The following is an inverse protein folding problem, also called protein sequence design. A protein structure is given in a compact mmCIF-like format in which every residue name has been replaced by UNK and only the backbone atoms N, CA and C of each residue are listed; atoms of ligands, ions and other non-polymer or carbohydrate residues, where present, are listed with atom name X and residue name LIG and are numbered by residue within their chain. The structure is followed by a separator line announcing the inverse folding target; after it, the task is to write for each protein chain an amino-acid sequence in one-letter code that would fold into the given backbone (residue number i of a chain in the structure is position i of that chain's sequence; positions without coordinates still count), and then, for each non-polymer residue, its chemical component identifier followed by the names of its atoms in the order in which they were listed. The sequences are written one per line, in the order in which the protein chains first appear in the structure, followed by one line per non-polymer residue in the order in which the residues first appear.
data_IF_703773561641
#
_entry.id   IF_703773561641
#
_cell.length_a   1.000
_cell.length_b   1.000
_cell.length_c   1.000
_cell.angle_alpha   90.00
_cell.angle_beta   90.00
_cell.angle_gamma   90.00
#
_symmetry.space_group_name_H-M   'P 1'
#
loop_
_entity.id
_entity.type
_entity.pdbx_description
1 polymer ?
#
# COMPACT_ATOMS: atom_id res chain seq x y z
N UNK A 1 5.67 -36.23 -7.47
CA UNK A 1 4.67 -36.42 -8.79
C UNK A 1 4.23 -38.26 -8.54
N UNK A 2 2.40 -38.21 -8.48
CA UNK A 2 1.99 -39.55 -8.29
C UNK A 2 1.04 -39.85 -9.62
N UNK A 3 1.18 -41.13 -9.45
CA UNK A 3 0.38 -41.66 -10.58
C UNK A 3 -0.90 -41.92 -10.43
N UNK A 4 -1.74 -42.48 -11.84
CA UNK A 4 -3.38 -42.39 -11.38
C UNK A 4 -3.61 -43.69 -10.65
N UNK A 5 -2.58 -44.65 -10.75
CA UNK A 5 -2.88 -46.03 -10.08
C UNK A 5 -3.02 -45.47 -8.76
N UNK A 6 -3.24 -44.64 -8.55
CA UNK A 6 -3.39 -44.34 -6.26
C UNK A 6 -4.47 -43.83 -6.60
N UNK A 7 -5.32 -43.53 -7.70
CA UNK A 7 -6.45 -42.71 -7.23
C UNK A 7 -7.45 -43.65 -7.33
N UNK A 8 -7.90 -44.29 -8.16
CA UNK A 8 -9.03 -45.06 -8.11
C UNK A 8 -8.72 -46.51 -7.30
N UNK A 9 -7.65 -46.53 -6.65
CA UNK A 9 -7.17 -47.71 -5.56
C UNK A 9 -8.12 -46.93 -3.97
N UNK A 10 -7.92 -45.92 -4.07
CA UNK A 10 -8.46 -45.35 -2.66
C UNK A 10 -10.37 -44.92 -2.47
N UNK A 11 -10.34 -45.49 -1.05
CA UNK A 11 -12.05 -45.61 -0.98
C UNK A 11 -13.14 -44.03 -1.64
N UNK A 12 -13.96 -44.55 -1.79
CA UNK A 12 -15.19 -42.98 -2.41
C UNK A 12 -14.76 -42.12 -1.59
N UNK A 13 -14.63 -41.67 -0.18
CA UNK A 13 -14.99 -40.70 0.82
C UNK A 13 -13.59 -39.93 0.37
N UNK A 14 -12.27 -40.67 0.42
CA UNK A 14 -11.01 -40.03 0.21
C UNK A 14 -10.58 -39.75 -1.60
N UNK A 15 -11.10 -40.26 -2.36
CA UNK A 15 -11.36 -39.42 -3.64
C UNK A 15 -12.28 -38.38 -4.06
N UNK A 16 -13.56 -38.38 -3.28
CA UNK A 16 -14.17 -37.35 -2.88
C UNK A 16 -13.59 -36.17 -2.54
N UNK A 17 -12.53 -36.09 -1.10
CA UNK A 17 -11.85 -35.47 -0.51
C UNK A 17 -10.23 -34.36 -1.43
N UNK A 18 -9.94 -35.58 -2.55
CA UNK A 18 -9.27 -34.93 -3.36
C UNK A 18 -9.41 -34.09 -4.53
N UNK A 19 -11.34 -34.72 -4.79
CA UNK A 19 -11.36 -33.47 -5.95
C UNK A 19 -11.86 -32.41 -5.49
N UNK A 20 -12.67 -32.62 -3.87
CA UNK A 20 -13.38 -31.15 -3.32
C UNK A 20 -11.82 -30.51 -3.33
N UNK A 21 -11.15 -30.75 -2.79
CA UNK A 21 -9.59 -29.55 -2.54
C UNK A 21 -8.93 -29.38 -3.60
N UNK A 22 -9.52 -30.07 -5.34
CA UNK A 22 -8.88 -29.17 -6.44
C UNK A 22 -7.98 -29.95 -6.50
N UNK A 23 -7.22 -30.78 -6.05
CA UNK A 23 -6.29 -31.92 -6.52
C UNK A 23 -6.31 -33.00 -7.78
N UNK A 24 -7.34 -32.58 -8.02
CA UNK A 24 -6.99 -34.01 -9.41
C UNK A 24 -7.67 -33.23 -10.92
N UNK A 25 -6.54 -33.80 -11.88
CA UNK A 25 -7.12 -33.57 -13.12
C UNK A 25 -7.11 -34.61 -13.94
N UNK A 26 -8.33 -34.34 -15.09
CA UNK A 26 -7.58 -34.98 -16.49
C UNK A 26 -6.82 -34.48 -17.32
N UNK A 27 -6.14 -35.29 -18.52
CA UNK A 27 -5.04 -34.57 -19.47
C UNK A 27 -5.75 -33.13 -19.65
N UNK A 28 -7.02 -32.99 -19.24
CA UNK A 28 -7.52 -31.35 -20.15
C UNK A 28 -8.66 -30.58 -19.19
N UNK A 29 -8.90 -30.66 -17.53
CA UNK A 29 -9.34 -30.17 -17.01
C UNK A 29 -9.30 -30.97 -15.62
N UNK A 30 -9.48 -29.62 -14.28
CA UNK A 30 -9.90 -30.10 -13.20
C UNK A 30 -10.89 -30.83 -12.79
N UNK A 31 -10.87 -31.79 -12.24
CA UNK A 31 -12.36 -32.82 -11.73
C UNK A 31 -13.02 -31.86 -11.20
N UNK A 32 -14.32 -32.30 -10.88
CA UNK A 32 -15.57 -31.87 -10.08
C UNK A 32 -16.00 -32.47 -9.60
N UNK A 33 -16.24 -33.92 -9.89
CA UNK A 33 -16.86 -35.23 -9.29
C UNK A 33 -16.19 -36.53 -9.86
N UNK A 34 -16.53 -37.04 -9.22
CA UNK A 34 -15.59 -39.33 -9.94
C UNK A 34 -16.42 -39.14 -11.01
N UNK A 35 -15.25 -39.38 -12.22
CA UNK A 35 -15.69 -39.44 -13.24
C UNK A 35 -16.56 -41.00 -13.54
N UNK A 36 -17.45 -41.24 -14.47
CA UNK A 36 -17.93 -42.35 -14.82
C UNK A 36 -16.63 -43.09 -15.53
N UNK A 37 -15.76 -43.99 -14.81
CA UNK A 37 -14.73 -45.04 -15.23
C UNK A 37 -13.74 -44.37 -14.85
N UNK A 38 -12.63 -44.98 -15.29
CA UNK A 38 -10.82 -44.85 -15.13
C UNK A 38 -10.73 -44.27 -16.04
N UNK A 39 -10.87 -42.47 -16.81
CA UNK A 39 -10.06 -41.92 -17.15
C UNK A 39 -8.20 -41.55 -16.67
N UNK A 40 -7.46 -41.35 -17.55
CA UNK A 40 -6.07 -41.51 -17.19
C UNK A 40 -6.21 -39.71 -16.26
N UNK A 41 -5.97 -40.03 -15.10
CA UNK A 41 -6.22 -38.87 -14.22
C UNK A 41 -4.18 -38.81 -13.39
N UNK A 42 -4.24 -36.94 -12.95
CA UNK A 42 -3.37 -36.95 -12.07
C UNK A 42 -3.52 -36.01 -10.89
N UNK A 43 -2.73 -36.79 -10.02
CA UNK A 43 -3.30 -36.32 -8.31
C UNK A 43 -2.13 -35.28 -8.43
N UNK A 44 -2.52 -34.00 -7.87
CA UNK A 44 -1.29 -32.72 -7.30
C UNK A 44 -1.23 -33.41 -6.13
N UNK A 45 -0.21 -32.67 -5.53
CA UNK A 45 0.89 -32.65 -3.66
C UNK A 45 0.02 -32.15 -3.10
N UNK A 46 -0.54 -30.61 -3.77
CA UNK A 46 -1.17 -29.66 -2.92
C UNK A 46 -2.18 -29.28 -3.70
N UNK A 47 -3.07 -28.35 -3.76
CA UNK A 47 -4.31 -27.85 -4.60
C UNK A 47 -4.10 -27.13 -5.73
N UNK A 48 -4.26 -27.41 -6.68
CA UNK A 48 -4.07 -26.68 -8.24
C UNK A 48 -3.99 -24.92 -7.38
N UNK A 49 -4.25 -24.89 -7.20
CA UNK A 49 -4.47 -23.30 -6.82
C UNK A 49 -3.86 -22.65 -6.02
N UNK A 50 -3.14 -23.66 -4.78
CA UNK A 50 -1.90 -23.29 -4.18
C UNK A 50 -0.08 -23.72 -5.22
N UNK A 51 -0.71 -24.57 -6.17
CA UNK A 51 0.63 -24.52 -6.76
C UNK A 51 0.55 -23.09 -8.35
N UNK A 52 -0.80 -22.67 -8.16
CA UNK A 52 -0.97 -21.50 -9.25
C UNK A 52 -0.20 -20.14 -8.23
N UNK A 53 -0.63 -20.27 -7.23
CA UNK A 53 0.15 -19.16 -6.31
C UNK A 53 1.57 -19.11 -6.05
N UNK A 54 1.69 -20.27 -5.62
CA UNK A 54 3.61 -20.76 -5.41
C UNK A 54 4.25 -20.48 -6.54
N UNK A 55 3.72 -20.39 -7.87
CA UNK A 55 4.67 -20.42 -8.91
C UNK A 55 4.60 -18.79 -9.56
N UNK A 56 3.35 -17.75 -9.29
CA UNK A 56 3.14 -16.36 -8.97
C UNK A 56 4.10 -16.11 -8.25
N UNK A 57 3.86 -16.69 -7.23
CA UNK A 57 5.19 -15.84 -6.05
C UNK A 57 6.84 -16.23 -7.35
N UNK A 58 6.72 -16.59 -7.83
CA UNK A 58 7.93 -16.92 -7.92
C UNK A 58 8.79 -16.11 -9.10
N UNK A 59 7.84 -15.24 -10.30
CA UNK A 59 7.92 -14.56 -11.49
C UNK A 59 6.59 -14.68 -11.69
N UNK A 60 6.59 -13.84 -13.23
CA UNK A 60 5.57 -13.29 -13.85
C UNK A 60 5.19 -14.68 -15.02
N UNK A 61 3.61 -15.30 -15.57
CA UNK A 61 3.51 -16.23 -15.77
C UNK A 61 1.75 -15.75 -16.45
N UNK A 62 1.68 -15.80 -17.64
CA UNK A 62 0.44 -15.73 -18.01
C UNK A 62 -0.43 -17.42 -17.87
N UNK A 63 -1.93 -17.32 -17.93
CA UNK A 63 -2.40 -18.09 -18.21
C UNK A 63 -2.54 -19.23 -18.58
N UNK A 64 -1.70 -19.03 -19.62
CA UNK A 64 -1.63 -20.23 -20.94
C UNK A 64 -0.27 -21.04 -20.44
N UNK A 65 0.63 -20.28 -20.09
CA UNK A 65 1.96 -20.61 -19.14
C UNK A 65 1.46 -21.69 -18.29
N UNK A 66 0.78 -21.27 -17.22
CA UNK A 66 0.22 -21.92 -16.03
C UNK A 66 -0.50 -23.07 -16.24
N UNK A 67 -1.13 -22.78 -17.72
CA UNK A 67 -2.25 -24.06 -17.59
C UNK A 67 -1.62 -25.22 -18.86
N UNK A 68 -0.29 -24.49 -19.45
CA UNK A 68 0.68 -25.74 -20.08
C UNK A 68 1.47 -26.66 -19.04
N UNK A 69 2.25 -25.92 -17.80
CA UNK A 69 2.66 -26.20 -16.72
C UNK A 69 1.98 -27.41 -16.01
N UNK A 70 0.38 -26.96 -15.59
CA UNK A 70 0.31 -27.89 -14.47
C UNK A 70 -0.99 -28.82 -15.47
N UNK A 71 -1.11 -28.72 -17.27
CA UNK A 71 -1.85 -29.40 -18.42
C UNK A 71 -2.96 -29.08 -17.61
N UNK A 72 -3.58 -28.46 -17.38
CA UNK A 72 -5.46 -27.98 -17.43
C UNK A 72 -5.56 -26.95 -18.10
N UNK A 73 -6.97 -26.29 -18.20
CA UNK A 73 -7.56 -25.40 -18.95
C UNK A 73 -7.35 -24.26 -18.84
N UNK A 74 -7.10 -23.35 -19.35
CA UNK A 74 -6.47 -22.10 -19.00
C UNK A 74 -7.96 -21.35 -18.70
N UNK A 75 -9.05 -21.77 -18.92
CA UNK A 75 -10.05 -21.42 -18.03
C UNK A 75 -9.86 -21.83 -16.29
N UNK A 76 -9.76 -22.58 -15.98
CA UNK A 76 -9.49 -22.81 -15.30
C UNK A 76 -8.49 -22.14 -14.11
N UNK A 77 -7.48 -21.98 -14.89
CA UNK A 77 -6.59 -20.84 -14.38
C UNK A 77 -6.62 -19.39 -14.18
N UNK A 78 -7.46 -18.98 -15.41
CA UNK A 78 -8.22 -17.64 -15.21
C UNK A 78 -9.20 -17.65 -14.36
N UNK A 79 -9.92 -18.72 -13.94
CA UNK A 79 -11.03 -18.49 -12.75
C UNK A 79 -10.27 -18.47 -11.54
N UNK A 80 -9.49 -19.30 -11.40
CA UNK A 80 -8.47 -18.99 -10.24
C UNK A 80 -7.79 -17.86 -10.18
N UNK A 81 -6.96 -17.29 -11.07
CA UNK A 81 -6.26 -15.89 -11.20
C UNK A 81 -7.44 -14.88 -10.87
N UNK A 82 -8.66 -14.93 -11.61
CA UNK A 82 -9.66 -13.93 -11.35
C UNK A 82 -10.06 -13.84 -9.45
N UNK A 83 -10.16 -15.27 -9.07
CA UNK A 83 -10.58 -15.00 -7.77
C UNK A 83 -9.85 -14.07 -7.07
N UNK A 84 -8.33 -14.08 -7.04
CA UNK A 84 -7.60 -13.64 -6.74
C UNK A 84 -7.02 -11.93 -7.02
N UNK A 85 -7.68 -11.43 -8.48
CA UNK A 85 -7.71 -10.46 -9.24
C UNK A 85 -8.74 -9.69 -9.22
N UNK A 86 -9.76 -9.78 -9.16
CA UNK A 86 -10.74 -9.35 -9.58
C UNK A 86 -10.94 -8.12 -8.21
N UNK A 87 -10.61 -6.89 -8.15
CA UNK A 87 -11.76 -5.50 -8.08
C UNK A 87 -13.03 -5.36 -8.39
N UNK A 88 -14.39 -5.68 -8.03
CA UNK A 88 -15.38 -5.61 -8.47
C UNK A 88 -16.05 -4.43 -7.79
N UNK A 89 -16.65 -3.53 -8.98
CA UNK A 89 -17.13 -2.41 -8.18
C UNK A 89 -18.70 -3.08 -7.90
N UNK A 90 -19.27 -3.89 -7.94
CA UNK A 90 -20.16 -4.71 -7.37
C UNK A 90 -20.24 -5.70 -6.37
N UNK A 91 -19.11 -5.81 -5.48
CA UNK A 91 -18.89 -6.54 -4.52
C UNK A 91 -18.78 -5.43 -2.95
N UNK A 92 -19.20 -4.31 -3.41
CA UNK A 92 -18.88 -3.28 -1.82
C UNK A 92 -19.82 -4.09 -0.82
N UNK A 93 -20.30 -5.17 -0.78
CA UNK A 93 -21.10 -5.75 -0.19
C UNK A 93 -20.39 -6.86 0.76
N UNK A 94 -19.22 -7.46 0.17
CA UNK A 94 -18.57 -8.63 0.41
C UNK A 94 -17.41 -8.50 1.23
N UNK A 95 -17.31 -8.14 2.45
CA UNK A 95 -16.66 -7.98 3.37
C UNK A 95 -15.47 -9.28 3.64
N UNK A 96 -15.37 -10.01 2.46
CA UNK A 96 -14.29 -10.83 2.27
C UNK A 96 -13.11 -10.55 0.91
N UNK A 97 -13.18 -9.13 0.76
CA UNK A 97 -13.03 -9.36 -0.71
C UNK A 97 -11.81 -8.58 -1.08
N UNK A 98 -11.87 -7.20 -0.41
CA UNK A 98 -11.10 -6.21 -0.01
C UNK A 98 -9.69 -7.02 0.97
N UNK A 99 -9.98 -7.83 1.56
CA UNK A 99 -9.23 -8.18 2.87
C UNK A 99 -8.70 -9.45 2.00
N UNK A 100 -8.35 -10.56 0.75
CA UNK A 100 -7.86 -11.67 0.75
C UNK A 100 -6.25 -10.76 -0.06
N UNK A 101 -6.46 -10.10 -0.37
CA UNK A 101 -4.51 -9.32 -0.77
C UNK A 101 -3.62 -9.27 0.45
N UNK A 102 -4.27 -8.98 1.46
CA UNK A 102 -4.03 -8.83 2.94
C UNK A 102 -3.63 -9.87 3.45
N UNK A 103 -4.50 -10.77 3.89
CA UNK A 103 -5.05 -11.55 4.97
C UNK A 103 -4.16 -13.49 4.60
N UNK A 104 -4.31 -13.33 3.40
CA UNK A 104 -3.86 -14.55 2.78
C UNK A 104 -2.32 -14.54 2.26
N UNK A 105 -1.19 -13.53 2.11
CA UNK A 105 0.18 -13.72 1.02
C UNK A 105 0.22 -13.61 0.03
N UNK A 106 -1.08 -13.11 -0.86
CA UNK A 106 -1.06 -13.66 -2.27
C UNK A 106 -2.16 -12.92 -2.75
N UNK A 107 -1.59 -11.10 -3.52
CA UNK A 107 -2.12 -10.59 -4.42
C UNK A 107 -1.79 -10.75 -5.76
N UNK A 108 -2.64 -11.28 -5.98
CA UNK A 108 -2.19 -11.80 -7.73
C UNK A 108 -2.60 -10.68 -8.94
N UNK A 109 -1.38 -9.89 -8.92
CA UNK A 109 -0.62 -8.74 -9.81
C UNK A 109 -1.09 -9.16 -11.14
N UNK A 110 -1.63 -8.33 -12.28
CA UNK A 110 -1.68 -8.45 -13.27
C UNK A 110 -0.85 -7.85 -14.13
N UNK A 111 0.18 -8.30 -15.00
CA UNK A 111 1.35 -7.54 -15.84
C UNK A 111 1.29 -7.47 -17.28
N UNK A 112 0.97 -6.25 -17.96
CA UNK A 112 1.22 -6.20 -18.94
C UNK A 112 2.35 -6.14 -19.98
N UNK A 113 2.50 -7.23 -21.08
CA UNK A 113 3.44 -7.52 -21.52
C UNK A 113 3.85 -5.98 -21.96
N UNK A 114 5.24 -5.33 -22.44
CA UNK A 114 6.26 -4.59 -22.91
C UNK A 114 5.44 -4.59 -24.52
N UNK A 115 5.10 -5.51 -24.92
CA UNK A 115 4.87 -5.07 -26.37
C UNK A 115 3.28 -5.86 -26.22
N UNK A 116 2.32 -5.50 -25.43
CA UNK A 116 0.64 -4.98 -25.13
C UNK A 116 -0.30 -5.91 -25.65
N UNK A 117 0.27 -7.04 -25.82
CA UNK A 117 -0.67 -7.97 -26.62
C UNK A 117 -0.77 -9.22 -25.76
N UNK A 118 -0.19 -9.64 -24.35
CA UNK A 118 -0.48 -10.37 -23.55
C UNK A 118 -0.51 -9.98 -21.94
N UNK A 119 -1.38 -10.36 -21.00
CA UNK A 119 -1.82 -10.84 -19.61
C UNK A 119 -0.47 -11.92 -19.01
N UNK A 120 0.48 -11.68 -18.58
CA UNK A 120 0.71 -11.91 -17.25
C UNK A 120 0.69 -12.02 -15.79
N UNK A 121 0.91 -12.51 -14.98
CA UNK A 121 0.39 -12.49 -13.62
C UNK A 121 1.52 -12.76 -12.68
N UNK A 122 1.55 -12.50 -11.29
CA UNK A 122 2.54 -12.16 -10.37
C UNK A 122 1.88 -12.23 -9.01
N UNK A 123 2.74 -12.74 -8.11
CA UNK A 123 2.36 -12.14 -6.64
C UNK A 123 3.31 -11.49 -6.16
N UNK A 124 3.29 -10.21 -5.86
CA UNK A 124 4.31 -9.32 -4.73
C UNK A 124 3.95 -9.46 -3.43
N UNK A 125 4.83 -10.23 -2.83
CA UNK A 125 4.95 -10.24 -1.04
C UNK A 125 5.43 -8.82 -0.89
N UNK A 126 4.56 -8.22 0.19
CA UNK A 126 4.93 -7.28 1.07
C UNK A 126 6.56 -7.11 1.52
N UNK A 127 7.42 -6.33 1.22
CA UNK A 127 8.85 -6.60 2.24
C UNK A 127 8.61 -6.85 3.39
N UNK A 128 9.36 -7.82 3.80
CA UNK A 128 9.76 -8.45 5.61
C UNK A 128 9.87 -6.88 6.01
N UNK A 129 10.37 -6.16 5.69
CA UNK A 129 10.95 -4.69 6.50
C UNK A 129 9.79 -4.13 6.41
N UNK A 130 8.70 -3.70 5.43
CA UNK A 130 8.01 -3.24 5.71
C UNK A 130 6.97 -3.98 6.54
N UNK A 131 6.33 -5.47 6.72
CA UNK A 131 5.52 -6.45 7.25
C UNK A 131 5.97 -5.41 9.20
N UNK A 132 7.48 -5.81 9.32
CA UNK A 132 7.97 -5.47 10.65
C UNK A 132 7.66 -3.99 11.05
N UNK A 133 8.38 -3.10 10.48
CA UNK A 133 8.39 -1.55 10.54
C UNK A 133 7.41 -0.32 10.48
N UNK A 134 7.18 -0.87 9.11
CA UNK A 134 5.87 0.10 8.68
C UNK A 134 4.47 -0.78 8.00
N UNK A 135 3.64 -1.57 8.91
CA UNK A 135 2.40 -2.33 9.01
C UNK A 135 1.75 -2.02 7.87
N UNK A 136 1.38 -0.30 8.07
CA UNK A 136 0.55 0.09 7.11
C UNK A 136 0.80 0.65 6.12
N UNK A 137 1.71 -0.01 5.48
CA UNK A 137 2.70 1.38 4.42
C UNK A 137 2.44 2.91 4.02
N UNK A 138 2.05 3.52 5.33
CA UNK A 138 2.31 4.95 5.54
C UNK A 138 3.61 5.62 4.99
N UNK A 139 4.39 4.60 5.79
CA UNK A 139 5.88 5.38 5.54
C UNK A 139 6.05 5.29 4.40
N UNK A 140 6.25 3.95 3.69
CA UNK A 140 7.03 3.52 2.65
C UNK A 140 6.12 4.14 1.49
N UNK A 141 5.03 3.99 1.56
CA UNK A 141 4.34 4.62 0.21
C UNK A 141 4.00 5.97 -0.05
N UNK A 142 3.55 6.86 1.10
CA UNK A 142 3.00 8.27 1.23
C UNK A 142 4.10 8.93 2.16
N UNK A 143 5.09 8.53 2.77
CA UNK A 143 5.47 9.40 3.47
C UNK A 143 5.37 10.30 4.76
N UNK A 144 4.22 9.53 5.52
CA UNK A 144 3.33 9.71 6.78
C UNK A 144 4.36 10.32 7.80
N UNK A 145 5.86 9.64 7.79
CA UNK A 145 6.61 9.63 8.80
C UNK A 145 6.76 11.49 9.49
N UNK A 146 6.70 12.23 8.93
CA UNK A 146 6.59 13.83 8.51
C UNK A 146 5.61 14.19 9.46
N UNK A 147 4.47 13.42 9.29
CA UNK A 147 2.49 14.08 9.43
C UNK A 147 2.31 12.72 11.17
N UNK A 148 3.49 12.42 11.16
CA UNK A 148 2.92 11.28 12.55
C UNK A 148 4.14 12.54 13.77
N UNK A 149 4.80 13.04 13.46
CA UNK A 149 5.37 13.74 14.62
C UNK A 149 4.69 14.67 15.82
N UNK A 150 3.30 14.68 15.05
CA UNK A 150 2.20 15.39 16.61
C UNK A 150 1.84 14.15 17.39
N UNK A 151 2.20 13.16 17.22
CA UNK A 151 1.29 12.15 17.73
C UNK A 151 2.83 11.52 19.24
N UNK A 152 1.91 11.06 20.53
CA UNK A 152 2.47 11.04 21.65
C UNK A 152 3.65 10.12 21.47
N UNK A 153 4.78 10.55 21.96
CA UNK A 153 5.76 9.46 22.25
C UNK A 153 5.85 8.51 23.74
N UNK A 154 5.71 7.08 23.58
CA UNK A 154 6.42 6.00 24.47
C UNK A 154 7.10 5.99 24.66
N UNK A 155 8.35 6.56 23.62
CA UNK A 155 9.68 5.95 23.71
C UNK A 155 10.49 7.02 22.80
N UNK A 156 11.23 8.52 22.87
CA UNK A 156 12.10 8.99 22.39
C UNK A 156 13.09 8.48 21.82
N UNK A 157 13.91 8.15 22.20
CA UNK A 157 15.19 6.91 21.85
C UNK A 157 15.32 5.53 21.95
N UNK A 158 15.51 4.20 21.11
CA UNK A 158 15.97 3.41 21.85
C UNK A 158 17.35 2.74 21.02
N UNK A 159 18.73 2.95 21.08
CA UNK A 159 19.45 2.43 20.10
C UNK A 159 19.51 1.00 19.70
N UNK A 160 20.09 0.99 18.59
CA UNK A 160 20.27 -0.27 17.74
C UNK A 160 21.10 -1.80 18.51
N UNK A 161 20.75 -2.49 18.95
CA UNK A 161 21.12 -3.71 19.45
C UNK A 161 21.13 -3.62 21.66
N UNK A 162 19.79 -2.34 21.18
CA UNK A 162 19.00 -2.09 23.19
C UNK A 162 17.96 -2.86 22.85
N UNK A 163 17.39 -3.13 23.93
CA UNK A 163 15.71 -3.78 24.05
C UNK A 163 15.33 -3.51 25.37
N UNK A 164 13.96 -2.74 24.78
CA UNK A 164 12.89 -2.02 24.99
C UNK A 164 11.92 -3.23 25.83
N UNK A 165 10.81 -3.07 26.87
CA UNK A 165 9.78 -3.94 27.29
C UNK A 165 8.61 -3.86 25.85
N UNK A 166 8.83 -2.46 24.91
CA UNK A 166 8.24 -1.92 23.76
C UNK A 166 8.66 -2.71 22.78
N UNK A 167 9.68 -3.63 23.05
CA UNK A 167 10.04 -4.50 21.07
C UNK A 167 9.55 -5.38 21.74
N UNK A 168 9.17 -6.22 22.89
CA UNK A 168 8.59 -7.41 22.65
C UNK A 168 7.13 -7.57 22.79
N UNK A 169 6.68 -6.35 23.24
CA UNK A 169 4.97 -5.95 23.50
C UNK A 169 5.03 -6.05 21.85
N UNK A 170 5.64 -4.94 20.96
CA UNK A 170 5.33 -4.71 19.27
C UNK A 170 5.56 -6.27 18.50
N UNK A 171 6.58 -6.89 19.19
CA UNK A 171 6.75 -8.34 18.23
C UNK A 171 6.16 -9.01 18.64
N UNK A 172 4.97 -8.98 19.83
CA UNK A 172 3.94 -10.27 19.87
C UNK A 172 2.70 -9.20 18.94
N UNK A 173 2.35 -8.50 18.93
CA UNK A 173 1.32 -7.99 17.80
C UNK A 173 1.87 -8.33 16.34
N UNK A 174 3.14 -8.05 16.11
CA UNK A 174 3.44 -7.71 14.87
C UNK A 174 3.53 -9.51 14.07
N UNK A 175 4.29 -10.07 15.48
CA UNK A 175 4.20 -11.77 15.18
C UNK A 175 3.02 -12.77 14.91
N UNK A 176 1.72 -12.30 15.28
CA UNK A 176 0.38 -12.75 15.17
C UNK A 176 0.01 -12.37 13.80
N UNK A 177 0.13 -11.09 14.01
CA UNK A 177 -0.71 -10.22 12.62
C UNK A 177 0.12 -10.77 11.29
N UNK A 178 1.40 -10.85 11.19
CA UNK A 178 1.91 -11.81 9.73
C UNK A 178 2.29 -13.29 10.13
N UNK A 179 2.04 -13.62 10.85
CA UNK A 179 2.11 -15.41 11.16
C UNK A 179 3.69 -15.44 11.15
N UNK A 180 4.34 -14.05 11.79
CA UNK A 180 6.13 -14.34 12.09
C UNK A 180 6.35 -14.67 13.49
N UNK A 181 7.22 -15.69 13.55
CA UNK A 181 7.52 -16.22 14.75
C UNK A 181 7.81 -14.49 15.87
N UNK A 182 7.48 -13.97 16.78
CA UNK A 182 8.05 -12.89 17.27
C UNK A 182 9.40 -12.97 18.11
N UNK A 183 9.83 -14.01 18.00
CA UNK A 183 11.56 -13.55 18.60
C UNK A 183 12.23 -12.90 17.08
N UNK A 184 12.27 -13.75 15.89
CA UNK A 184 12.45 -13.12 14.42
C UNK A 184 12.06 -11.58 14.51
N UNK A 185 10.86 -11.56 14.95
CA UNK A 185 10.35 -9.83 14.61
C UNK A 185 11.07 -8.95 15.45
N UNK A 186 11.59 -9.20 16.89
CA UNK A 186 12.27 -8.53 17.99
C UNK A 186 13.81 -8.82 17.39
N UNK A 187 14.35 -10.01 17.07
CA UNK A 187 16.12 -9.63 16.47
C UNK A 187 15.85 -8.85 15.47
N UNK A 188 14.99 -8.61 14.56
CA UNK A 188 14.96 -7.54 13.55
C UNK A 188 14.73 -5.96 13.56
N UNK A 189 13.82 -5.84 14.29
CA UNK A 189 13.48 -4.24 14.87
C UNK A 189 14.37 -4.26 16.06
N UNK A 190 15.38 -4.72 16.56
CA UNK A 190 16.12 -4.77 17.53
C UNK A 190 17.21 -4.01 16.65
N UNK A 191 17.79 -4.47 15.63
CA UNK A 191 18.95 -4.31 14.55
C UNK A 191 18.85 -2.76 14.23
N UNK A 192 17.99 -1.62 14.26
CA UNK A 192 17.47 -0.25 14.12
C UNK A 192 17.84 0.91 15.26
N UNK A 193 18.00 1.21 15.28
CA UNK A 193 17.63 2.88 15.79
C UNK A 193 16.31 2.91 15.83
N UNK A 194 15.51 3.27 16.88
CA UNK A 194 14.29 3.76 16.53
C UNK A 194 13.57 4.42 18.08
N UNK A 195 12.31 5.15 17.83
CA UNK A 195 11.95 5.55 18.63
C UNK A 195 10.18 5.22 18.72
N UNK A 196 8.87 4.81 19.63
CA UNK A 196 7.97 4.59 19.35
C UNK A 196 6.55 5.67 19.63
N UNK A 197 5.79 5.96 18.59
CA UNK A 197 4.75 6.53 18.98
C UNK A 197 3.66 5.82 19.36
N UNK A 198 2.80 6.61 19.94
CA UNK A 198 1.28 6.00 20.26
C UNK A 198 0.51 5.95 19.28
N UNK A 199 -0.30 4.86 18.85
CA UNK A 199 -1.31 5.20 17.84
C UNK A 199 -2.62 4.26 18.05
N UNK A 200 -3.34 4.15 17.60
CA UNK A 200 -5.37 3.85 18.07
C UNK A 200 -5.23 2.65 17.34
N UNK A 201 -3.64 2.23 16.84
CA UNK A 201 -3.66 0.37 16.50
C UNK A 201 -2.89 0.21 17.36
N UNK A 202 -1.53 0.53 17.64
CA UNK A 202 -0.92 -0.22 18.25
C UNK A 202 0.87 0.72 18.32
N UNK A 203 1.33 0.82 19.09
CA UNK A 203 3.08 1.32 18.95
C UNK A 203 3.26 1.22 17.76
N UNK A 204 3.41 2.19 16.94
CA UNK A 204 4.02 2.17 16.35
C UNK A 204 5.93 2.48 16.22
N UNK A 205 6.88 2.01 15.73
CA UNK A 205 8.51 2.37 15.62
C UNK A 205 8.31 2.91 14.40
N UNK A 206 9.62 4.05 14.39
CA UNK A 206 9.67 4.95 13.52
C UNK A 206 11.29 4.77 13.84
N UNK A 207 11.62 4.47 12.64
CA UNK A 207 13.17 4.11 12.46
C UNK A 207 13.43 4.96 11.45
N UNK A 208 14.65 5.33 11.80
CA UNK A 208 15.68 6.05 10.15
C UNK A 208 16.26 5.03 9.16
N UNK A 209 15.68 4.40 8.68
CA UNK A 209 15.88 3.91 7.26
C UNK A 209 15.87 4.28 6.11
N UNK A 210 15.62 5.21 5.61
CA UNK A 210 15.30 5.56 4.27
C UNK A 210 15.50 5.12 3.27
N UNK A 211 16.58 4.11 3.34
CA UNK A 211 17.15 3.54 2.08
C UNK A 211 16.43 2.05 2.37
N UNK A 212 15.79 1.17 3.25
CA UNK A 212 14.94 0.05 3.06
C UNK A 212 13.20 0.79 2.82
N UNK A 213 12.87 1.73 3.25
CA UNK A 213 11.68 2.48 2.52
C UNK A 213 11.25 2.85 1.17
N UNK A 214 12.35 3.13 0.93
CA UNK A 214 12.85 3.65 -1.08
C UNK A 214 13.18 2.06 -1.79
N UNK A 215 13.79 0.90 -0.89
CA UNK A 215 13.56 -0.03 -1.96
C UNK A 215 11.87 -0.84 -1.72
N UNK A 216 11.27 -0.52 -0.73
CA UNK A 216 9.90 -0.53 -0.57
C UNK A 216 9.18 0.24 -1.69
N UNK A 217 8.81 1.55 -1.37
CA UNK A 217 8.71 2.33 -2.42
C UNK A 217 8.73 1.67 -4.05
N UNK A 218 10.06 1.59 -4.33
CA UNK A 218 11.19 1.74 -5.58
C UNK A 218 10.36 0.04 -5.74
N UNK A 219 9.87 -0.78 -4.86
CA UNK A 219 9.21 -2.34 -5.39
C UNK A 219 8.06 -2.25 -6.13
N UNK A 220 7.26 -1.43 -5.53
CA UNK A 220 6.26 -1.02 -5.95
C UNK A 220 5.71 0.27 -7.18
N UNK A 221 6.89 0.90 -7.27
CA UNK A 221 7.19 1.72 -8.27
C UNK A 221 7.68 1.42 -9.24
N UNK A 222 8.66 0.18 -9.79
CA UNK A 222 9.54 -0.36 -10.59
C UNK A 222 8.77 -1.41 -11.26
N UNK A 223 7.23 -1.29 -11.87
CA UNK A 223 6.81 -1.74 -12.90
C UNK A 223 6.16 -0.80 -14.19
N UNK A 224 7.28 0.53 -14.21
CA UNK A 224 7.04 1.48 -15.26
C UNK A 224 6.65 1.38 -16.65
N UNK A 225 6.75 -0.29 -17.23
CA UNK A 225 5.66 -0.55 -18.08
C UNK A 225 4.25 -0.90 -18.05
N UNK A 226 4.00 -0.33 -16.50
CA UNK A 226 2.71 -0.79 -16.51
C UNK A 226 1.88 0.10 -15.26
N UNK A 227 2.24 1.56 -16.01
CA UNK A 227 0.96 2.44 -16.05
C UNK A 227 -0.31 1.88 -16.15
N UNK A 228 -0.36 1.00 -16.58
CA UNK A 228 -2.26 0.85 -17.25
C UNK A 228 -2.69 -0.58 -15.93
N UNK A 229 -2.18 -0.23 -14.58
CA UNK A 229 -1.83 -1.02 -13.34
C UNK A 229 -3.22 -0.93 -12.77
N UNK A 230 -3.72 0.21 -12.77
CA UNK A 230 -5.18 -0.26 -11.70
C UNK A 230 -5.70 1.30 -11.39
N UNK A 231 -6.06 1.94 -12.84
CA UNK A 231 -6.48 3.35 -12.82
C UNK A 231 -8.32 2.75 -12.14
N UNK A 232 -8.54 3.24 -11.19
CA UNK A 232 -9.57 3.67 -10.50
C UNK A 232 -9.80 5.33 -11.25
N UNK A 233 -10.88 5.13 -12.50
CA UNK A 233 -11.30 6.58 -12.77
C UNK A 233 -10.45 7.87 -11.86
N UNK A 234 -10.30 9.03 -12.31
CA UNK A 234 -10.30 10.03 -11.67
C UNK A 234 -11.19 10.74 -10.27
N UNK A 235 -12.25 9.93 -10.41
CA UNK A 235 -13.70 9.81 -9.73
C UNK A 235 -13.64 9.28 -8.58
N UNK A 236 -11.86 8.66 -8.44
CA UNK A 236 -12.04 7.22 -7.57
C UNK A 236 -11.42 7.96 -5.62
N UNK A 237 -10.97 9.22 -6.12
CA UNK A 237 -10.15 10.04 -5.01
C UNK A 237 -10.74 10.21 -3.74
N UNK A 238 -12.13 10.80 -4.06
CA UNK A 238 -12.85 10.92 -2.57
C UNK A 238 -13.72 9.51 -2.95
N UNK A 239 -13.86 8.62 -2.98
CA UNK A 239 -14.31 7.64 -2.75
C UNK A 239 -13.54 6.60 -2.24
N UNK A 240 -11.98 6.69 -2.44
CA UNK A 240 -11.23 6.13 -1.21
C UNK A 240 -11.49 6.65 -0.34
N UNK A 241 -11.17 8.06 0.13
CA UNK A 241 -11.45 8.56 1.58
C UNK A 241 -12.67 8.30 2.06
N UNK A 242 -13.67 8.67 1.42
CA UNK A 242 -15.55 8.42 1.88
C UNK A 242 -15.25 6.93 2.78
N UNK A 243 -14.75 5.95 1.14
CA UNK A 243 -15.15 5.04 1.72
C UNK A 243 -13.95 3.95 2.81
N UNK A 244 -13.14 4.93 3.38
CA UNK A 244 -12.30 4.80 4.71
C UNK A 244 -12.96 5.23 5.55
N UNK A 245 -13.36 6.66 5.86
CA UNK A 245 -14.20 7.72 6.60
C UNK A 245 -15.49 6.95 7.11
N UNK A 246 -16.30 6.16 6.46
CA UNK A 246 -17.49 5.46 6.23
C UNK A 246 -17.38 4.18 7.16
N UNK A 247 -15.71 3.32 7.39
CA UNK A 247 -15.32 2.49 7.91
C UNK A 247 -14.99 3.08 9.29
N UNK A 248 -14.02 3.76 9.30
CA UNK A 248 -13.82 4.48 10.61
C UNK A 248 -14.83 4.90 11.54
N UNK A 249 -15.79 5.52 10.92
CA UNK A 249 -17.16 6.18 12.04
C UNK A 249 -17.43 4.38 12.29
N UNK A 250 -17.28 3.99 11.74
CA UNK A 250 -18.46 2.45 12.29
C UNK A 250 -17.87 1.76 13.21
N UNK A 251 -16.52 2.09 13.59
CA UNK A 251 -15.64 1.26 13.99
C UNK A 251 -14.08 1.95 13.78
N UNK A 252 -13.43 1.65 14.54
CA UNK A 252 -11.56 1.67 14.48
C UNK A 252 -10.80 0.69 13.26
N UNK A 253 -10.69 1.40 12.14
CA UNK A 253 -10.20 0.51 11.07
C UNK A 253 -9.09 -0.47 11.78
N UNK A 254 -8.74 -1.13 10.99
CA UNK A 254 -7.38 -2.45 11.72
C UNK A 254 -6.21 -2.43 10.34
N UNK A 255 -5.23 -2.09 11.01
CA UNK A 255 -4.23 -2.39 10.04
C UNK A 255 -4.63 -2.15 8.35
N UNK A 256 -5.13 -3.85 8.29
CA UNK A 256 -5.30 -4.42 7.19
C UNK A 256 -5.77 -2.95 6.21
N UNK A 257 -7.07 -2.10 6.86
CA UNK A 257 -7.90 -1.02 5.90
C UNK A 257 -6.48 -0.07 5.85
N UNK A 258 -6.01 0.14 6.72
CA UNK A 258 -4.86 1.45 6.56
C UNK A 258 -3.64 1.04 5.28
N UNK A 259 -3.24 -0.16 5.02
CA UNK A 259 -2.97 -0.91 3.99
C UNK A 259 -3.61 -1.08 2.70
N UNK A 260 -4.27 -1.05 2.47
CA UNK A 260 -5.08 -0.86 1.51
C UNK A 260 -5.28 0.49 0.80
N UNK A 261 -5.90 1.53 1.78
CA UNK A 261 -5.89 2.80 1.49
C UNK A 261 -4.59 3.35 1.47
N UNK A 262 -3.70 3.17 1.79
CA UNK A 262 -2.35 3.50 1.49
C UNK A 262 -1.68 3.18 0.23
N UNK A 263 -1.84 1.93 -0.08
CA UNK A 263 -1.48 1.60 -1.43
C UNK A 263 -2.37 2.29 -2.26
N UNK A 264 -3.77 2.31 -2.27
CA UNK A 264 -5.02 2.82 -3.18
C UNK A 264 -3.85 4.54 -3.68
N UNK A 265 -4.14 5.31 -2.41
CA UNK A 265 -3.78 6.85 -2.39
C UNK A 265 -2.16 7.15 -3.08
N UNK A 266 -1.21 6.20 -2.50
CA UNK A 266 0.22 5.52 -3.46
C UNK A 266 0.16 5.88 -5.23
N UNK A 267 -1.10 4.81 -5.25
CA UNK A 267 -0.85 4.67 -7.17
C UNK A 267 -1.85 5.68 -7.06
N UNK A 268 -2.79 6.54 -6.87
CA UNK A 268 -3.12 7.84 -7.30
C UNK A 268 -2.25 9.08 -7.37
N UNK A 269 -1.49 8.98 -5.94
CA UNK A 269 -0.17 9.91 -6.21
C UNK A 269 0.42 9.86 -7.15
N UNK A 270 1.56 8.71 -7.73
CA UNK A 270 2.05 8.27 -8.58
C UNK A 270 1.34 8.50 -10.26
N UNK A 271 0.26 8.04 -10.21
CA UNK A 271 -1.11 8.68 -11.37
C UNK A 271 -0.65 10.15 -11.49
N UNK A 272 -1.14 11.26 -10.38
CA UNK A 272 -0.88 12.13 -10.37
C UNK A 272 0.21 12.66 -10.43
N UNK A 273 1.40 12.44 -9.82
CA UNK A 273 2.76 12.97 -10.32
C UNK A 273 3.00 12.99 -11.81
N UNK A 274 2.57 11.94 -12.31
CA UNK A 274 3.08 11.77 -13.92
C UNK A 274 1.83 12.51 -14.71
N UNK A 275 0.87 12.42 -14.48
CA UNK A 275 -0.23 12.88 -15.58
C UNK A 275 -1.44 13.86 -15.63
N UNK A 276 -1.66 14.02 -14.00
CA UNK A 276 -2.53 14.65 -13.72
C UNK A 276 -2.26 15.63 -11.88
N UNK A 277 -1.34 16.55 -12.01
CA UNK A 277 -0.75 17.21 -10.75
C UNK A 277 -2.06 17.89 -10.01
N UNK A 278 -3.26 18.26 -10.45
CA UNK A 278 -4.34 18.94 -9.67
C UNK A 278 -5.11 18.30 -8.68
N UNK A 279 -4.70 16.67 -9.19
CA UNK A 279 -5.17 15.80 -7.72
C UNK A 279 -4.42 15.66 -6.48
N UNK A 280 -2.98 16.30 -6.63
CA UNK A 280 -2.34 16.10 -5.43
C UNK A 280 -2.53 16.16 -4.67
N UNK A 281 -3.14 17.57 -4.25
CA UNK A 281 -3.89 18.29 -3.23
C UNK A 281 -5.05 17.55 -2.44
N UNK A 282 -5.78 16.60 -3.34
CA UNK A 282 -6.92 15.69 -2.58
C UNK A 282 -5.92 14.66 -2.35
N UNK A 283 -5.30 14.03 -2.87
CA UNK A 283 -4.48 12.92 -2.52
C UNK A 283 -3.98 13.16 -1.33
N UNK A 284 -3.63 14.18 -1.08
CA UNK A 284 -2.49 14.31 0.42
C UNK A 284 -3.80 15.03 1.69
N UNK A 285 -4.47 15.78 1.68
CA UNK A 285 -5.42 15.73 2.20
C UNK A 285 -6.54 14.55 3.08
N UNK A 286 -6.46 14.03 2.11
CA UNK A 286 -7.20 12.51 2.11
C UNK A 286 -5.94 11.70 3.42
N UNK A 287 -4.97 11.63 2.77
CA UNK A 287 -3.81 10.90 3.55
C UNK A 287 -3.58 11.58 5.04
N UNK A 288 -3.75 12.76 5.22
CA UNK A 288 -3.57 13.89 6.62
C UNK A 288 -4.94 13.23 7.15
N UNK A 289 -6.05 13.61 6.27
CA UNK A 289 -7.31 12.77 7.32
C UNK A 289 -7.29 11.71 7.85
N UNK A 290 -6.56 10.65 7.03
CA UNK A 290 -6.65 9.08 7.48
C UNK A 290 -5.49 8.66 8.16
N UNK A 291 -4.19 9.70 8.14
CA UNK A 291 -3.61 9.44 9.34
C UNK A 291 -3.95 9.89 10.62
N UNK A 292 -4.56 11.21 11.00
CA UNK A 292 -5.22 11.77 11.77
C UNK A 292 -6.08 10.51 12.81
N UNK A 293 -6.74 9.97 11.75
CA UNK A 293 -7.72 8.96 12.60
C UNK A 293 -6.40 7.58 13.30
N UNK A 294 -5.70 7.27 13.28
CA UNK A 294 -4.65 6.86 13.70
C UNK A 294 -4.03 7.63 15.00
N UNK A 295 -4.63 9.27 15.01
CA UNK A 295 -4.03 9.43 16.70
C UNK A 295 -4.58 8.46 17.36
N UNK A 296 -4.24 8.46 18.75
CA UNK A 296 -4.71 8.00 20.06
C UNK A 296 -5.73 8.22 20.88
N UNK A 297 -5.81 10.14 20.58
CA UNK A 297 -7.23 10.50 21.23
C UNK A 297 -8.33 11.29 20.18
N UNK A 298 -8.26 10.57 18.81
CA UNK A 298 -9.22 10.91 18.08
C UNK A 298 -10.60 10.20 18.36
N UNK A 299 -11.34 10.92 19.26
CA UNK A 299 -12.49 10.80 19.60
C UNK A 299 -13.39 10.49 18.69
N UNK A 300 -13.91 9.01 18.01
CA UNK A 300 -14.83 8.79 16.57
C UNK A 300 -15.95 9.50 16.93
N UNK A 301 -16.52 10.14 18.03
CA UNK A 301 -17.77 10.66 18.61
C UNK A 301 -17.77 12.49 18.81
N UNK A 302 -17.35 13.18 18.26
CA UNK A 302 -18.29 14.44 18.07
C UNK A 302 -17.59 15.40 16.78
N UNK A 303 -18.67 15.32 16.15
CA UNK A 303 -18.96 16.52 14.99
C UNK A 303 -17.41 17.20 14.50
N UNK A 304 -17.47 16.18 13.29
CA UNK A 304 -16.50 16.11 11.94
C UNK A 304 -17.71 16.36 10.99
N UNK A 305 -18.79 17.93 10.99
CA UNK A 305 -19.02 18.51 9.91
C UNK A 305 -18.24 19.11 9.32
N UNK A 306 -16.78 18.60 8.71
CA UNK A 306 -16.20 18.76 7.95
C UNK A 306 -17.21 18.83 6.66
N UNK A 307 -17.67 20.17 6.41
CA UNK A 307 -18.48 21.05 5.15
C UNK A 307 -17.52 20.41 4.05
N UNK A 308 -17.54 19.69 2.79
CA UNK A 308 -16.90 19.55 1.85
C UNK A 308 -17.28 21.03 1.08
N UNK A 309 -16.38 21.69 1.09
CA UNK A 309 -16.30 23.38 0.52
C UNK A 309 -16.09 22.92 -0.73
N UNK A 310 -16.90 22.67 -1.47
CA UNK A 310 -16.89 22.70 -3.10
C UNK A 310 -15.79 23.73 -3.77
N UNK A 311 -14.75 23.70 -4.57
CA UNK A 311 -13.46 24.77 -4.64
C UNK A 311 -13.93 25.81 -5.16
N UNK A 312 -14.02 26.64 -4.46
CA UNK A 312 -13.79 28.50 -4.88
C UNK A 312 -12.41 29.19 -5.01
N UNK A 313 -12.74 29.53 -6.08
CA UNK A 313 -11.21 30.00 -6.25
C UNK A 313 -10.82 30.88 -5.54
N UNK A 314 -10.38 30.41 -4.58
CA UNK A 314 -9.25 31.30 -3.49
C UNK A 314 -8.40 30.66 -3.16
N UNK A 315 -6.91 31.56 -4.09
CA UNK A 315 -5.32 31.34 -3.79
C UNK A 315 -5.47 31.02 -2.42
N UNK A 316 -4.83 29.95 -2.41
CA UNK A 316 -4.18 29.13 -1.28
C UNK A 316 -3.03 29.36 -1.07
N UNK A 317 -2.39 30.11 0.50
CA UNK A 317 -0.93 30.00 0.57
C UNK A 317 -0.05 29.01 0.21
N UNK A 318 0.08 28.24 -0.40
CA UNK A 318 0.52 27.29 -1.12
C UNK A 318 1.13 27.33 -2.35
N UNK A 319 -0.15 28.27 -3.20
CA UNK A 319 -0.01 28.78 -4.30
C UNK A 319 0.36 30.36 -4.61
N UNK A 320 0.63 30.65 -3.16
CA UNK A 320 1.18 32.27 -3.24
C UNK A 320 2.84 31.86 -2.63
N UNK A 321 3.26 30.64 -1.96
CA UNK A 321 4.34 30.38 -2.09
C UNK A 321 5.07 29.80 -3.27
N UNK A 322 4.33 29.31 -3.94
CA UNK A 322 4.72 28.66 -5.03
C UNK A 322 5.04 30.31 -6.15
N UNK A 323 4.56 30.77 -5.87
CA UNK A 323 4.69 31.90 -6.76
C UNK A 323 5.88 32.57 -6.32
N UNK A 324 6.06 32.72 -5.60
CA UNK A 324 7.84 33.44 -5.19
C UNK A 324 8.70 33.03 -5.05
N UNK A 325 8.30 31.36 -4.38
CA UNK A 325 9.81 30.86 -4.39
C UNK A 325 10.67 30.40 -6.06
N UNK A 326 11.88 30.86 -5.87
CA UNK A 326 12.70 31.01 -6.79
C UNK A 326 13.62 29.59 -7.30
N UNK A 327 14.33 29.71 -8.16
CA UNK A 327 15.64 28.48 -8.34
C UNK A 327 16.70 28.23 -7.66
N UNK A 328 17.02 29.19 -6.74
CA UNK A 328 17.81 29.23 -5.41
C UNK A 328 17.59 29.04 -4.28
N UNK A 329 18.20 28.58 -3.44
CA UNK A 329 17.94 27.60 -1.88
C UNK A 329 17.46 28.85 -0.94
N UNK A 330 15.85 28.98 -0.46
CA UNK A 330 15.75 29.96 0.61
C UNK A 330 15.13 29.11 1.60
N UNK A 331 15.22 30.30 2.65
CA UNK A 331 14.81 29.74 4.65
C UNK A 331 13.27 29.81 4.01
N UNK A 332 12.15 29.67 5.07
CA UNK A 332 11.18 29.93 5.27
C UNK A 332 11.05 31.37 5.17
N UNK A 333 11.81 31.78 6.18
CA UNK A 333 11.59 33.65 6.41
C UNK A 333 12.02 34.22 5.33
N UNK A 334 12.97 33.93 3.98
CA UNK A 334 12.94 34.70 2.54
C UNK A 334 11.90 34.74 2.31
N UNK A 335 11.53 33.36 2.12
CA UNK A 335 9.82 33.40 1.46
C UNK A 335 9.31 33.81 1.48
N UNK A 336 8.65 33.74 3.63
CA UNK A 336 7.60 34.79 3.70
C UNK A 336 8.00 36.19 3.90
N UNK A 337 9.01 36.74 3.69
CA UNK A 337 9.73 38.14 3.07
C UNK A 337 9.37 38.82 1.42
N UNK A 338 9.31 37.53 1.03
CA UNK A 338 9.05 37.67 -0.50
C UNK A 338 7.53 37.68 -1.12
N UNK A 339 6.60 36.95 0.06
CA UNK A 339 5.11 37.01 0.05
C UNK A 339 4.95 38.57 -0.74
N UNK A 340 3.62 38.70 -0.98
CA UNK A 340 3.13 39.99 -1.83
C UNK A 340 2.25 40.32 -0.15
N UNK A 341 2.05 41.55 0.46
CA UNK A 341 2.13 42.12 1.72
C UNK A 341 0.86 42.18 2.35
N UNK A 342 -0.53 41.76 1.06
CA UNK A 342 -1.59 41.73 1.75
C UNK A 342 -1.71 39.63 2.43
N UNK A 343 -1.24 39.06 1.27
CA UNK A 343 -0.50 37.22 2.43
C UNK A 343 -0.26 37.22 3.64
N UNK A 344 1.43 38.19 3.52
CA UNK A 344 1.58 38.69 5.04
C UNK A 344 0.92 38.96 6.35
N UNK A 345 -0.23 39.89 5.92
CA UNK A 345 -0.90 40.17 7.14
C UNK A 345 -1.88 39.01 7.55
N UNK A 346 -1.93 38.35 6.77
CA UNK A 346 -3.13 37.09 6.77
C UNK A 346 -2.17 35.60 6.81
N UNK A 347 -1.11 35.59 6.87
CA UNK A 347 -0.08 34.45 7.34
C UNK A 347 0.60 34.91 8.46
N UNK A 348 1.42 33.31 8.43
CA UNK A 348 2.79 33.44 9.41
C UNK A 348 4.12 32.66 8.91
N UNK A 349 4.98 32.99 9.74
CA UNK A 349 6.13 32.44 9.04
C UNK A 349 5.97 30.77 9.29
N UNK A 350 5.73 30.69 10.46
CA UNK A 350 5.28 28.83 10.68
C UNK A 350 4.11 28.51 9.70
N UNK A 351 3.10 29.18 9.06
CA UNK A 351 2.04 28.25 8.10
C UNK A 351 2.78 28.45 6.70
N UNK A 352 3.77 29.52 6.56
CA UNK A 352 4.96 29.32 5.24
C UNK A 352 5.95 28.27 5.29
N UNK A 353 6.21 28.00 6.67
CA UNK A 353 6.99 26.50 6.98
C UNK A 353 6.19 25.26 6.64
N UNK A 354 5.09 25.29 7.17
CA UNK A 354 4.15 24.06 6.91
C UNK A 354 3.63 24.18 5.45
N UNK A 355 3.50 24.97 4.54
CA UNK A 355 3.68 24.93 3.08
C UNK A 355 4.79 24.51 2.44
N UNK A 356 6.17 24.71 3.13
CA UNK A 356 7.04 24.58 1.80
C UNK A 356 7.28 22.90 2.65
N UNK A 357 7.38 22.59 4.00
CA UNK A 357 7.09 21.27 4.24
C UNK A 357 6.35 20.44 3.56
N UNK A 358 4.86 20.79 3.20
CA UNK A 358 4.32 19.88 3.13
C UNK A 358 4.73 19.95 1.04
N UNK A 359 4.92 20.99 0.81
CA UNK A 359 5.32 20.84 -1.26
C UNK A 359 6.29 20.46 -1.37
N UNK A 360 7.39 20.74 -0.43
CA UNK A 360 8.31 19.30 -0.70
C UNK A 360 8.53 17.66 0.05
N UNK A 361 7.41 17.61 1.01
CA UNK A 361 6.83 16.55 0.69
C UNK A 361 5.97 15.60 -0.43
N UNK A 362 5.55 16.96 -1.16
CA UNK A 362 4.50 16.47 -2.30
C UNK A 362 6.12 16.14 -3.70
N UNK A 363 7.25 16.63 -3.39
CA UNK A 363 8.19 16.37 -4.42
C UNK A 363 8.07 17.29 -5.59
N UNK A 364 7.40 18.47 -5.24
CA UNK A 364 6.99 19.90 -5.99
C UNK A 364 8.00 21.01 -6.08
N UNK A 365 8.93 21.18 -5.07
CA UNK A 365 10.02 21.67 -4.32
C UNK A 365 10.78 20.75 -3.86
N UNK A 366 12.46 21.17 -3.74
CA UNK A 366 13.24 20.50 -2.73
C UNK A 366 13.62 21.22 -1.56
N UNK A 367 14.19 20.01 -1.02
CA UNK A 367 14.05 20.23 0.86
C UNK A 367 15.68 19.86 0.82
N UNK A 368 16.34 21.01 1.25
CA UNK A 368 18.17 20.45 1.79
C UNK A 368 18.50 21.06 3.17
N UNK A 369 18.43 20.13 4.15
CA UNK A 369 19.28 20.39 4.81
C UNK A 369 20.69 20.84 5.32
N UNK A 370 21.33 22.01 5.65
CA UNK A 370 22.37 21.95 5.84
C UNK A 370 22.71 22.74 7.45
N UNK A 371 23.80 22.55 8.19
CA UNK A 371 24.13 23.24 9.14
C UNK A 371 23.07 23.81 10.31
N UNK A 372 22.05 22.25 10.27
CA UNK A 372 21.27 22.91 11.12
C UNK A 372 19.78 23.77 10.56
N UNK A 373 19.69 24.29 9.42
CA UNK A 373 19.04 25.44 8.17
C UNK A 373 18.52 24.79 6.81
N UNK A 374 17.06 25.15 7.67
CA UNK A 374 16.49 24.09 5.76
C UNK A 374 16.25 25.09 5.38
N UNK A 375 16.21 24.67 4.09
CA UNK A 375 16.21 25.71 2.81
C UNK A 375 15.49 25.29 1.33
N UNK A 376 14.69 25.54 1.01
CA UNK A 376 13.75 25.15 -0.27
C UNK A 376 13.75 26.04 -1.44
N UNK A 377 13.78 25.22 -2.96
CA UNK A 377 13.77 25.90 -4.04
C UNK A 377 12.91 25.43 -4.86
N UNK A 378 12.43 26.04 -6.26
CA UNK A 378 11.05 25.64 -6.96
C UNK A 378 12.13 25.07 -8.36
N UNK A 379 13.50 24.59 -8.30
CA UNK A 379 13.96 23.82 -9.16
C UNK A 379 13.48 22.71 -9.28
N UNK A 380 12.44 22.43 -10.29
CA UNK A 380 11.48 21.37 -10.28
C UNK A 380 11.94 20.13 -9.35
N UNK A 381 11.26 19.68 -8.74
CA UNK A 381 11.19 18.63 -8.20
C UNK A 381 10.70 17.46 -9.14
N UNK A 382 10.06 15.92 -8.58
CA UNK A 382 9.67 15.54 -10.45
C UNK A 382 9.01 15.60 -11.03
N UNK A 383 7.88 16.98 -10.67
CA UNK A 383 6.70 17.27 -11.32
C UNK A 383 6.74 18.72 -11.66
N UNK A 384 6.31 19.37 -12.81
CA UNK A 384 6.02 20.67 -13.01
C UNK A 384 5.23 21.40 -12.09
N UNK A 385 5.61 22.59 -12.36
CA UNK A 385 5.00 24.23 -12.17
C UNK A 385 3.69 24.30 -12.40
N UNK A 386 3.79 24.24 -14.06
CA UNK A 386 2.70 24.67 -14.83
C UNK A 386 1.61 23.37 -14.80
N UNK A 387 1.40 21.97 -13.80
CA UNK A 387 0.47 20.92 -13.89
C UNK A 387 -0.05 21.39 -12.98
N UNK A 388 0.41 22.05 -11.32
CA UNK A 388 -0.38 22.23 -10.58
C UNK A 388 -1.55 23.07 -9.86
N UNK A 389 -1.17 24.04 -10.94
CA UNK A 389 -1.93 25.04 -11.17
C UNK A 389 -3.05 25.48 -12.18
#
# INVERSE_FOLDING_TARGET
MYKSIDFYDLAPPEQRQLIRNRRVATTNQLLREIPDGEPPIRVFEQSVEELILDRLEQGRYSNAELAAELSIQEMDVRRIVNKYRRRGTDDLTNESFKYNLLTARDGVIRVKDIEGNAFYYTIEKIPFFARIVDPTLGVSLLNIHERMQNFPRLADHIPAGKASDLDETYAVLIGDFWDIDPQEVFDFITDFDREYIDTALMPFPVVDATDEYDRVTTRFKQHSDIHNWYRNPEKSINTVGEDFTDVAERGNPGIRMYQLTHIELADLLWYAETTDPALLRSINNWADTIVDSLHPDTDTTDDYQTTAETPTDTITIEDEVLSVLGEEFQTPDEVFESLPGMVQTETTPDEVHDSLELLAGLGIIKKETRNDTTEYNADTGTVSRESVL
#
